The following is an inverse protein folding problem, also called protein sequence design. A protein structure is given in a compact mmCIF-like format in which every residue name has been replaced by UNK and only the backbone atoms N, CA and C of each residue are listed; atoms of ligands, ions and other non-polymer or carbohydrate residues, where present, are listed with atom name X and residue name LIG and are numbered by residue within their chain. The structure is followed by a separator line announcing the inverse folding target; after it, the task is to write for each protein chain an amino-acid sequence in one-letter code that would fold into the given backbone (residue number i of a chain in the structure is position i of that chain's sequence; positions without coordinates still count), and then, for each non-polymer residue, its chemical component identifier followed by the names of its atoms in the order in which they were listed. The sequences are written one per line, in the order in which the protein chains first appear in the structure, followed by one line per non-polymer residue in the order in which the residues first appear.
data_IF_825672863021
#
_entry.id   IF_825672863021
#
_cell.length_a   1.000
_cell.length_b   1.000
_cell.length_c   1.000
_cell.angle_alpha   90.00
_cell.angle_beta   90.00
_cell.angle_gamma   90.00
#
_symmetry.space_group_name_H-M   'P 1'
#
loop_
_entity.id
_entity.type
_entity.pdbx_description
1 polymer ?
#
# COMPACT_ATOMS: atom_id res chain seq x y z
N UNK A 1 -10.90 -6.14 -1.36
CA UNK A 1 -10.69 -6.16 -2.96
C UNK A 1 -10.26 -7.47 -3.40
N UNK A 2 -10.49 -8.24 -4.65
CA UNK A 2 -9.82 -9.26 -4.83
C UNK A 2 -8.28 -9.28 -5.59
N UNK A 3 -7.77 -9.89 -5.77
CA UNK A 3 -6.18 -9.93 -6.00
C UNK A 3 -6.55 -11.20 -7.39
N UNK A 4 -5.59 -10.76 -8.59
CA UNK A 4 -5.41 -11.92 -9.41
C UNK A 4 -3.99 -12.63 -9.24
N UNK A 5 -3.99 -14.01 -8.98
CA UNK A 5 -3.22 -14.75 -8.99
C UNK A 5 -2.49 -15.18 -10.36
N UNK A 6 -0.90 -15.20 -10.62
CA UNK A 6 -0.50 -15.48 -11.82
C UNK A 6 0.46 -14.80 -12.09
N UNK A 7 2.04 -15.28 -12.67
CA UNK A 7 3.26 -14.98 -12.77
C UNK A 7 3.08 -13.67 -13.06
N UNK A 8 3.98 -12.75 -12.37
CA UNK A 8 3.98 -11.35 -13.38
C UNK A 8 2.85 -10.31 -12.94
N UNK A 9 1.65 -11.03 -12.71
CA UNK A 9 0.64 -10.00 -11.86
C UNK A 9 1.45 -8.97 -10.57
N UNK A 10 0.70 -7.79 -10.89
CA UNK A 10 0.75 -7.26 -9.44
C UNK A 10 0.06 -5.50 -9.36
N UNK A 11 -0.87 -6.21 -8.42
CA UNK A 11 -1.63 -5.20 -8.23
C UNK A 11 -1.45 -4.59 -7.19
N UNK A 12 -1.68 -3.58 -7.15
CA UNK A 12 -1.34 -2.19 -6.01
C UNK A 12 -2.64 -1.39 -5.28
N UNK A 13 -2.18 -1.09 -4.01
CA UNK A 13 -3.56 -0.22 -3.59
C UNK A 13 -2.68 0.77 -2.78
N UNK A 14 -2.29 1.94 -3.35
CA UNK A 14 -1.24 3.01 -2.86
C UNK A 14 -1.44 4.50 -3.15
N UNK A 15 -0.66 5.62 -2.06
CA UNK A 15 -0.85 6.52 -2.28
C UNK A 15 -0.04 7.40 -2.49
N UNK A 16 0.25 8.73 -3.35
CA UNK A 16 1.15 9.76 -3.29
C UNK A 16 0.54 11.35 -2.63
N UNK A 17 1.72 12.18 -2.37
CA UNK A 17 0.97 13.52 -1.94
C UNK A 17 0.24 14.02 -3.30
N UNK A 18 -0.77 14.71 -3.02
CA UNK A 18 -1.48 15.83 -3.80
C UNK A 18 -0.95 16.53 -4.64
N UNK A 19 0.24 17.16 -4.12
CA UNK A 19 0.89 18.43 -4.92
C UNK A 19 2.14 17.58 -5.52
N UNK A 20 2.13 16.28 -6.01
CA UNK A 20 3.25 15.41 -6.77
C UNK A 20 2.64 15.83 -7.89
N UNK A 21 3.28 15.53 -9.29
CA UNK A 21 3.09 15.30 -10.45
C UNK A 21 4.69 14.64 -11.16
N UNK A 22 4.35 14.05 -12.17
CA UNK A 22 5.38 13.14 -12.29
C UNK A 22 5.80 14.01 -13.95
N UNK A 23 5.14 15.23 -14.40
CA UNK A 23 6.15 15.97 -15.36
C UNK A 23 6.69 17.09 -14.51
N UNK A 24 7.14 17.16 -13.34
CA UNK A 24 7.83 18.47 -12.59
C UNK A 24 9.09 17.67 -12.82
N UNK A 25 9.48 15.99 -13.34
CA UNK A 25 10.96 15.49 -12.84
C UNK A 25 11.28 15.51 -11.79
N UNK A 26 10.76 15.18 -10.56
CA UNK A 26 11.46 15.26 -9.49
C UNK A 26 11.05 13.76 -8.85
N UNK A 27 11.12 13.34 -7.92
CA UNK A 27 10.46 12.31 -7.20
C UNK A 27 9.74 12.71 -5.80
N UNK A 28 8.44 12.21 -5.98
CA UNK A 28 7.48 12.25 -4.93
C UNK A 28 8.74 12.31 -3.13
N UNK A 29 7.79 13.39 -2.33
CA UNK A 29 8.52 12.80 -1.18
C UNK A 29 8.32 12.12 -0.24
N UNK A 30 6.82 11.50 -0.70
CA UNK A 30 6.78 10.03 -0.09
C UNK A 30 5.71 9.03 -0.73
N UNK A 31 5.46 7.99 -0.42
CA UNK A 31 4.46 7.03 -1.12
C UNK A 31 4.14 6.11 0.38
N UNK A 32 2.83 5.85 0.36
CA UNK A 32 1.74 4.44 0.66
C UNK A 32 1.58 3.70 0.37
N UNK A 33 2.24 2.66 0.18
CA UNK A 33 1.39 1.30 -0.19
C UNK A 33 0.53 0.51 0.72
N UNK A 34 -0.33 0.86 0.60
CA UNK A 34 -1.68 0.35 1.39
C UNK A 34 -1.71 -1.09 1.39
N UNK A 35 -1.63 -1.91 -0.18
CA UNK A 35 -1.21 -3.25 -0.88
C UNK A 35 -0.67 -3.80 -1.47
N UNK A 36 0.76 -3.71 -1.88
CA UNK A 36 1.36 -4.63 -3.08
C UNK A 36 0.88 -6.52 -2.76
N UNK A 37 0.73 -7.03 -3.88
CA UNK A 37 0.98 -8.14 -4.32
C UNK A 37 1.42 -9.06 -5.01
N UNK A 38 2.22 -9.75 -5.33
CA UNK A 38 3.05 -10.51 -6.37
C UNK A 38 1.81 -11.71 -6.61
N UNK A 39 1.59 -11.97 -8.19
CA UNK A 39 0.62 -12.85 -8.00
C UNK A 39 1.53 -14.61 -8.08
N UNK A 40 3.23 -14.09 -8.06
CA UNK A 40 4.04 -15.36 -8.23
C UNK A 40 4.32 -15.81 -6.28
N UNK A 41 3.77 -14.63 -5.82
CA UNK A 41 4.24 -15.24 -4.26
C UNK A 41 2.44 -14.71 -3.60
N UNK A 42 1.43 -15.72 -4.04
CA UNK A 42 0.32 -15.19 -3.70
C UNK A 42 -0.41 -15.25 -1.75
N UNK A 43 0.84 -15.84 -1.15
CA UNK A 43 0.62 -15.80 0.16
C UNK A 43 0.97 -14.86 1.23
N UNK A 44 1.46 -13.81 0.47
CA UNK A 44 1.95 -12.23 1.31
C UNK A 44 1.21 -11.54 0.57
N UNK A 45 1.17 -10.30 1.89
CA UNK A 45 0.87 -9.09 1.51
C UNK A 45 1.75 -8.33 1.90
N UNK A 46 2.02 -6.96 1.13
CA UNK A 46 3.12 -6.11 1.55
C UNK A 46 2.45 -4.68 1.62
N UNK A 47 2.54 -4.09 2.34
CA UNK A 47 2.40 -2.43 2.81
C UNK A 47 3.51 -1.69 3.19
N UNK A 48 3.65 -1.03 2.19
CA UNK A 48 5.35 -0.21 2.52
C UNK A 48 5.19 1.52 2.86
N UNK A 49 6.01 1.58 3.70
CA UNK A 49 6.10 3.25 3.67
C UNK A 49 7.31 3.63 2.98
N UNK A 50 7.47 5.16 2.16
CA UNK A 50 8.45 5.04 1.13
C UNK A 50 8.72 7.01 1.58
N UNK A 51 9.93 7.09 1.98
CA UNK A 51 10.45 8.93 2.30
C UNK A 51 11.75 9.09 1.57
N UNK A 52 11.28 10.09 1.02
CA UNK A 52 12.52 10.26 0.13
C UNK A 52 13.43 11.30 1.09
N UNK A 53 15.40 10.78 1.10
CA UNK A 53 15.99 11.30 2.01
C UNK A 53 16.50 12.59 1.27
N UNK A 54 17.07 13.01 1.97
CA UNK A 54 18.00 14.67 1.38
C UNK A 54 18.85 14.18 0.18
N UNK A 55 19.35 12.92 -0.21
CA UNK A 55 20.76 12.34 -1.39
C UNK A 55 20.09 12.15 -2.34
N UNK A 56 18.28 12.32 -2.87
CA UNK A 56 17.48 12.27 -3.33
C UNK A 56 16.96 10.59 -3.76
N UNK A 57 17.68 9.84 -2.75
CA UNK A 57 17.02 8.03 -2.87
C UNK A 57 16.31 7.57 -1.58
N UNK A 58 15.24 6.75 -1.93
CA UNK A 58 13.93 6.60 -0.94
C UNK A 58 14.55 5.60 0.41
N UNK A 59 14.53 6.14 1.59
CA UNK A 59 14.17 5.21 2.56
C UNK A 59 12.80 3.90 2.20
N UNK A 60 12.96 2.99 2.37
CA UNK A 60 11.43 2.15 2.32
C UNK A 60 11.62 1.64 3.59
N UNK A 61 10.47 1.62 4.50
CA UNK A 61 9.95 1.16 5.90
C UNK A 61 9.68 -0.50 5.40
N UNK A 62 10.56 -1.30 5.03
CA UNK A 62 9.75 -2.72 4.23
C UNK A 62 9.07 -3.80 5.79
N UNK A 63 9.40 -3.90 6.96
CA UNK A 63 8.96 -4.22 8.13
C UNK A 63 8.48 -5.79 7.84
N UNK A 64 7.54 -6.53 8.69
CA UNK A 64 7.34 -7.79 8.19
C UNK A 64 6.07 -7.42 7.44
N UNK A 65 5.98 -8.29 5.92
CA UNK A 65 4.78 -8.45 5.13
C UNK A 65 4.12 -9.43 5.97
N UNK A 66 2.66 -9.36 5.79
CA UNK A 66 1.83 -10.35 6.17
C UNK A 66 2.09 -11.52 5.63
N UNK A 67 1.58 -12.81 6.47
CA UNK A 67 1.30 -13.99 6.07
C UNK A 67 0.04 -13.91 5.73
N UNK A 68 -0.71 -14.58 4.03
CA UNK A 68 -1.81 -15.80 4.62
C UNK A 68 -1.90 -16.83 5.28
N UNK A 69 -3.08 -16.58 5.75
CA UNK A 69 -3.14 -17.84 6.77
C UNK A 69 -3.86 -18.89 6.25
N UNK A 70 -3.91 -20.43 5.93
CA UNK A 70 -4.63 -21.07 5.42
C UNK A 70 -5.91 -21.33 5.00
N UNK A 71 -6.54 -20.46 5.73
CA UNK A 71 -8.23 -20.40 5.36
C UNK A 71 -8.36 -19.49 4.37
N UNK A 72 -7.61 -18.21 4.06
CA UNK A 72 -7.59 -16.61 3.61
C UNK A 72 -7.17 -17.24 2.66
N UNK A 73 -7.94 -16.89 1.31
CA UNK A 73 -7.34 -16.19 0.33
C UNK A 73 -7.68 -15.60 -0.26
N UNK A 74 -6.61 -14.56 -1.32
CA UNK A 74 -6.45 -13.09 -1.91
C UNK A 74 -6.94 -13.19 -3.40
N UNK A 75 -7.70 -14.29 -3.68
CA UNK A 75 -9.24 -14.09 -4.63
C UNK A 75 -9.97 -14.21 -4.08
N UNK A 76 -10.22 -14.25 -2.99
CA UNK A 76 -12.13 -13.92 -2.38
C UNK A 76 -11.58 -12.11 -1.81
N UNK A 77 -13.22 -11.61 -1.63
CA UNK A 77 -12.78 -10.07 -1.30
C UNK A 77 -12.18 -10.24 0.02
N UNK A 78 -11.25 -9.49 0.19
CA UNK A 78 -10.30 -8.69 1.24
C UNK A 78 -10.46 -7.74 1.62
N UNK A 79 -10.18 -6.78 2.59
CA UNK A 79 -10.07 -5.36 3.19
C UNK A 79 -8.81 -5.21 3.51
N UNK A 80 -8.28 -4.09 3.07
CA UNK A 80 -6.80 -3.86 2.95
C UNK A 80 -6.97 -2.87 3.53
N UNK A 81 -6.06 -1.87 4.45
CA UNK A 81 -6.48 -0.70 4.79
C UNK A 81 -5.19 -0.12 5.66
N UNK A 82 -5.05 1.02 5.85
CA UNK A 82 -3.88 1.75 6.65
C UNK A 82 -5.02 3.06 7.90
N UNK A 83 -4.56 3.23 9.32
CA UNK A 83 -4.84 3.68 10.19
C UNK A 83 -3.74 4.66 10.02
N UNK A 84 -3.80 6.00 9.30
CA UNK A 84 -2.81 7.04 9.63
C UNK A 84 -3.28 8.35 10.29
N UNK A 85 -2.23 8.85 11.63
CA UNK A 85 -2.25 10.05 11.94
C UNK A 85 -1.05 10.56 11.92
N UNK A 86 -1.02 11.57 13.00
CA UNK A 86 0.59 12.27 12.74
C UNK A 86 1.70 11.62 13.94
N UNK A 87 1.33 10.40 14.52
CA UNK A 87 2.72 9.99 15.14
C UNK A 87 2.64 8.30 14.82
N UNK A 88 1.87 7.92 13.44
CA UNK A 88 2.10 6.67 13.05
C UNK A 88 1.59 6.28 11.69
N UNK A 89 1.78 5.50 10.81
CA UNK A 89 1.00 4.63 9.80
C UNK A 89 0.54 2.94 10.59
N UNK A 90 -0.03 2.29 10.62
CA UNK A 90 -0.72 1.59 10.42
C UNK A 90 -1.19 0.84 9.46
N UNK A 91 -0.91 -0.56 9.23
CA UNK A 91 -1.39 -1.84 8.20
C UNK A 91 -2.31 -2.60 8.79
N UNK A 92 -3.45 -3.12 8.35
CA UNK A 92 -4.17 -3.98 8.27
C UNK A 92 -4.63 -4.83 7.04
N UNK A 93 -5.28 -5.60 7.36
CA UNK A 93 -5.71 -6.77 6.93
C UNK A 93 -6.60 -7.29 7.21
N UNK A 94 -7.61 -7.28 6.77
CA UNK A 94 -9.26 -8.00 7.38
C UNK A 94 -9.05 -7.30 8.76
N UNK A 95 -8.75 -6.27 9.36
CA UNK A 95 -9.10 -5.69 10.05
C UNK A 95 -7.79 -5.78 11.03
N UNK A 96 -6.85 -7.18 10.75
CA UNK A 96 -5.88 -7.98 11.58
C UNK A 96 -4.69 -6.24 11.35
N UNK A 97 -4.23 -5.77 12.29
CA UNK A 97 -2.73 -5.35 12.33
C UNK A 97 -1.71 -6.00 12.20
N UNK A 98 -0.87 -5.90 11.00
CA UNK A 98 0.41 -6.29 10.81
C UNK A 98 1.89 -5.63 10.43
N UNK A 99 1.71 -4.45 10.77
CA UNK A 99 2.43 -3.27 10.25
C UNK A 99 2.38 -2.05 10.97
N UNK A 100 3.52 -1.34 11.58
CA UNK A 100 3.37 -0.09 11.81
C UNK A 100 4.90 0.54 11.99
N UNK A 101 4.67 2.01 11.44
CA UNK A 101 5.86 3.10 10.89
C UNK A 101 5.29 4.15 11.48
N UNK A 102 6.17 4.63 13.05
CA UNK A 102 6.04 5.49 14.00
C UNK A 102 6.93 6.75 13.21
N UNK A 103 6.29 7.89 13.30
CA UNK A 103 6.77 8.98 12.60
C UNK A 103 7.76 9.30 13.16
N UNK A 104 8.38 9.23 14.56
CA UNK A 104 9.91 9.80 14.95
C UNK A 104 11.04 8.35 14.03
N UNK A 105 10.37 7.57 13.75
CA UNK A 105 11.54 6.66 12.64
C UNK A 105 11.62 6.80 11.62
N UNK A 106 10.50 7.59 10.60
CA UNK A 106 11.00 8.79 9.57
C UNK A 106 11.85 9.68 9.46
N UNK A 107 11.43 10.76 10.78
CA UNK A 107 12.44 11.70 11.01
C UNK A 107 13.82 11.45 11.06
N UNK A 108 13.92 9.92 11.55
CA UNK A 108 15.78 9.65 11.38
C UNK A 108 16.55 9.92 9.71
N UNK A 109 15.64 9.73 8.80
CA UNK A 109 16.24 9.63 7.31
C UNK A 109 15.62 10.96 6.47
N UNK A 110 14.49 11.50 6.96
CA UNK A 110 13.99 12.57 6.12
C UNK A 110 12.96 13.41 7.00
N UNK A 111 12.56 14.68 5.92
CA UNK A 111 11.65 15.35 6.69
C UNK A 111 10.15 14.70 6.71
N UNK A 112 9.53 15.00 7.41
CA UNK A 112 8.03 13.79 7.43
C UNK A 112 7.49 14.31 6.34
N UNK A 113 6.99 13.28 4.90
CA UNK A 113 6.69 13.18 3.81
C UNK A 113 4.86 13.28 3.56
N UNK A 114 5.07 12.81 5.16
CA UNK A 114 3.24 11.82 5.74
C UNK A 114 2.33 12.97 6.54
N UNK A 115 2.78 14.42 6.12
CA UNK A 115 2.04 15.34 7.24
C UNK A 115 1.37 16.50 5.65
N UNK A 116 0.61 15.99 4.91
CA UNK A 116 0.39 16.92 3.70
C UNK A 116 -0.61 16.02 3.11
N UNK A 117 -2.21 16.12 2.13
CA UNK A 117 -2.84 15.44 1.55
C UNK A 117 -2.64 14.58 0.69
N UNK A 118 -3.15 13.21 0.39
CA UNK A 118 -2.37 12.46 -0.74
C UNK A 118 -3.78 11.64 -1.68
N UNK A 119 -3.15 11.79 -2.51
CA UNK A 119 -4.10 10.96 -3.24
C UNK A 119 -4.28 9.24 -3.43
N UNK A 120 -5.62 8.69 -3.65
CA UNK A 120 -5.75 7.27 -3.60
C UNK A 120 -5.32 6.82 -5.08
N UNK A 121 -4.03 5.97 -5.39
CA UNK A 121 -3.95 5.21 -6.74
C UNK A 121 -4.09 3.33 -6.97
N UNK A 122 -5.34 2.84 -7.59
CA UNK A 122 -5.15 1.50 -7.81
C UNK A 122 -4.74 1.04 -8.88
N UNK A 123 -4.28 0.40 -9.21
CA UNK A 123 -4.03 -0.52 -10.57
C UNK A 123 -3.26 -1.96 -10.69
N UNK A 124 -3.53 -2.87 -11.55
CA UNK A 124 -2.68 -3.78 -11.53
C UNK A 124 -1.85 -3.67 -12.86
N UNK A 125 -0.63 -3.60 -12.45
CA UNK A 125 0.42 -3.54 -13.23
C UNK A 125 0.83 -5.10 -13.84
N UNK A 126 1.79 -5.43 -14.84
CA UNK A 126 2.18 -6.41 -15.08
C UNK A 126 3.10 -6.17 -15.25
N UNK A 127 4.50 -7.39 -14.68
CA UNK A 127 6.04 -6.81 -14.32
C UNK A 127 6.55 -7.98 -16.18
N UNK A 128 7.49 -7.61 -16.22
CA UNK A 128 7.98 -8.44 -17.55
C UNK A 128 8.13 -9.82 -17.97
N UNK A 129 8.50 -10.21 -16.56
CA UNK A 129 8.13 -12.28 -16.59
C UNK A 129 6.37 -12.29 -16.60
N UNK A 130 6.11 -11.91 -17.06
CA UNK A 130 4.51 -11.74 -16.97
C UNK A 130 4.13 -12.79 -18.73
N UNK A 131 3.15 -14.01 -18.77
CA UNK A 131 3.15 -14.76 -20.15
C UNK A 131 4.53 -15.05 -20.19
N UNK A 132 5.38 -15.97 -19.46
CA UNK A 132 6.90 -16.91 -19.31
C UNK A 132 6.67 -17.75 -18.84
N UNK A 133 4.85 -18.17 -18.57
CA UNK A 133 4.70 -19.36 -18.09
C UNK A 133 2.75 -20.21 -18.29
N UNK A 134 3.34 -20.53 -19.36
CA UNK A 134 1.74 -21.28 -20.40
C UNK A 134 1.10 -21.53 -19.28
N UNK A 135 1.42 -21.96 -17.89
CA UNK A 135 0.29 -22.35 -16.67
C UNK A 135 -0.82 -21.38 -16.12
N UNK A 136 0.25 -19.49 -16.41
CA UNK A 136 -0.80 -18.94 -15.87
C UNK A 136 -1.22 -18.15 -17.09
N UNK A 137 -1.09 -18.33 -18.20
CA UNK A 137 -1.49 -17.53 -19.24
C UNK A 137 -3.05 -17.41 -19.64
N UNK A 138 -3.50 -19.01 -19.45
CA UNK A 138 -5.23 -19.65 -19.09
C UNK A 138 -6.01 -18.49 -18.44
N UNK A 139 -5.26 -17.79 -17.21
CA UNK A 139 -5.66 -16.86 -16.29
C UNK A 139 -5.64 -15.08 -16.70
N UNK A 140 -5.79 -14.94 -18.04
CA UNK A 140 -5.56 -13.93 -18.92
C UNK A 140 -6.81 -13.62 -19.96
N UNK A 141 -7.74 -13.03 -19.95
CA UNK A 141 -7.52 -11.60 -19.30
C UNK A 141 -7.81 -11.68 -17.34
N UNK A 142 -7.26 -11.17 -16.69
CA UNK A 142 -6.52 -11.29 -15.91
C UNK A 142 -7.57 -9.46 -14.78
N UNK A 143 -7.85 -9.51 -13.67
CA UNK A 143 -8.59 -8.88 -13.08
C UNK A 143 -8.44 -8.71 -11.54
N UNK A 144 -8.40 -7.10 -11.21
CA UNK A 144 -8.42 -6.43 -10.14
C UNK A 144 -9.53 -6.21 -9.57
N UNK A 145 -10.63 -7.04 -8.84
CA UNK A 145 -11.89 -6.04 -8.21
C UNK A 145 -11.57 -5.26 -7.32
N UNK A 146 -12.44 -3.96 -7.15
CA UNK A 146 -12.57 -3.35 -6.05
C UNK A 146 -14.19 -3.21 -5.68
N UNK A 147 -14.92 -3.63 -4.74
CA UNK A 147 -15.82 -3.52 -3.98
C UNK A 147 -16.19 -2.27 -3.86
N UNK A 148 -15.20 -1.82 -2.98
CA UNK A 148 -15.66 -0.34 -2.37
C UNK A 148 -14.86 0.28 -1.75
N UNK A 149 -14.48 1.86 -1.75
CA UNK A 149 -12.94 2.56 -0.83
C UNK A 149 -14.06 3.54 -0.02
N UNK A 150 -13.42 3.31 1.15
CA UNK A 150 -14.03 3.80 1.94
C UNK A 150 -13.05 4.46 3.17
N UNK A 151 -13.14 5.93 2.82
CA UNK A 151 -12.19 6.92 4.09
C UNK A 151 -12.61 7.51 5.29
N UNK A 152 -12.06 7.62 6.64
CA UNK A 152 -12.82 7.52 7.76
C UNK A 152 -11.55 8.50 8.55
N UNK A 153 -12.22 9.61 9.17
CA UNK A 153 -11.64 10.63 10.08
C UNK A 153 -12.26 10.31 11.43
N UNK A 154 -11.13 10.17 12.27
CA UNK A 154 -11.09 10.39 13.77
C UNK A 154 -12.04 11.49 13.78
N UNK A 155 -13.13 11.52 14.32
CA UNK A 155 -13.54 12.73 15.34
C UNK A 155 -12.79 13.33 16.79
N UNK A 156 -12.54 14.26 16.42
CA UNK A 156 -12.09 15.17 17.65
C UNK A 156 -13.38 15.39 18.79
N UNK A 157 -13.48 14.70 19.84
CA UNK A 157 -14.78 15.20 20.35
C UNK A 157 -14.24 16.15 21.60
N UNK A 158 -14.41 17.28 21.47
CA UNK A 158 -14.21 18.75 22.02
C UNK A 158 -14.70 18.19 23.07
N UNK A 159 -14.44 18.39 24.53
CA UNK A 159 -14.98 18.60 25.66
C UNK A 159 -14.48 19.96 26.25
N UNK A 160 -15.78 20.47 26.33
CA UNK A 160 -16.16 21.66 27.25
C UNK A 160 -15.95 21.10 28.60
N UNK A 161 -14.79 21.91 28.72
CA UNK A 161 -14.95 22.03 30.51
C UNK A 161 -15.29 22.98 30.67
N UNK A 162 -16.48 23.21 31.70
CA UNK A 162 -17.18 24.06 32.37
C UNK A 162 -16.80 24.33 33.81
#
# INVERSE_FOLDING_TARGET
ATMPKGIGTWPAIWMWPENYSIKDNKPASGEIDITEVYGDNFRKVTGTAHALKADNTYKSFLGSNLKIRKSENLEDYNTYAIEWNEKEIIWLFNGRKYKKVKTKNILKYAKNPFDQPYYIMINLALQEKTGNDPATLKDFPTEMKIDYVRVYQKMEIWRYVD
#
